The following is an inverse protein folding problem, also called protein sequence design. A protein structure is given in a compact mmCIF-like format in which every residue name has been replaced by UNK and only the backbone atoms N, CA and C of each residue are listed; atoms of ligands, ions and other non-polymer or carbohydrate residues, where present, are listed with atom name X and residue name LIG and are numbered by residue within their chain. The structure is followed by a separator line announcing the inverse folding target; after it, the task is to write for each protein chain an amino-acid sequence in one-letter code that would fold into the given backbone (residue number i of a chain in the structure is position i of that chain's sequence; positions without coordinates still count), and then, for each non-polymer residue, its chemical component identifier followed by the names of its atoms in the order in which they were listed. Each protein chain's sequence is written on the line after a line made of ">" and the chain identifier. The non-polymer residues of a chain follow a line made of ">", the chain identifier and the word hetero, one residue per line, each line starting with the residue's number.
data_IF_118331926931
#
_entry.id   IF_118331926931
#
_cell.length_a   1.000
_cell.length_b   1.000
_cell.length_c   1.000
_cell.angle_alpha   90.00
_cell.angle_beta   90.00
_cell.angle_gamma   90.00
#
_symmetry.space_group_name_H-M   'P 1'
#
loop_
_entity.id
_entity.type
_entity.pdbx_description
1 polymer ?
#
# COMPACT_ATOMS: atom_id res chain seq x y z
N UNK A 1 -15.55 16.33 -1.17
CA UNK A 1 -14.13 17.01 -0.76
C UNK A 1 -13.33 15.88 -0.73
N UNK A 2 -11.82 15.69 -1.19
CA UNK A 2 -10.86 15.07 -1.57
C UNK A 2 -9.41 15.04 -0.29
N UNK A 3 -9.72 14.36 0.33
CA UNK A 3 -7.68 13.74 1.10
C UNK A 3 -7.17 13.27 0.21
N UNK A 4 -5.84 13.81 0.39
CA UNK A 4 -4.79 12.71 -0.81
C UNK A 4 -3.45 12.36 -0.03
N UNK A 5 -3.46 11.19 -0.01
CA UNK A 5 -2.57 10.31 0.69
C UNK A 5 -1.34 9.40 -0.20
N UNK A 6 -0.53 9.25 0.06
CA UNK A 6 1.25 9.23 -0.53
C UNK A 6 1.56 7.64 0.20
N UNK A 7 1.69 6.43 -0.68
CA UNK A 7 1.22 4.93 -0.01
C UNK A 7 2.45 4.69 -1.11
N UNK A 8 3.45 4.15 -0.11
CA UNK A 8 5.38 3.76 -0.68
C UNK A 8 5.15 2.41 -0.14
N UNK A 9 4.86 1.01 -0.91
CA UNK A 9 4.84 -0.28 -0.41
C UNK A 9 6.60 -0.78 -0.54
N UNK A 10 6.94 -1.92 0.39
CA UNK A 10 8.16 -2.36 -0.01
C UNK A 10 7.65 -3.63 -1.03
N UNK A 11 8.33 -3.90 -1.86
CA UNK A 11 8.54 -4.99 -2.58
C UNK A 11 9.14 -6.54 -2.20
N UNK A 12 8.24 -7.01 -1.48
CA UNK A 12 8.62 -8.33 -0.59
C UNK A 12 8.17 -9.59 -1.29
N UNK A 13 8.76 -10.50 -1.70
CA UNK A 13 8.76 -12.09 -1.93
C UNK A 13 7.05 -12.18 -1.54
N UNK A 14 6.57 -12.20 -0.14
CA UNK A 14 5.20 -13.01 0.31
C UNK A 14 4.23 -11.73 -0.41
N UNK A 15 4.70 -10.59 -0.63
CA UNK A 15 3.53 -9.88 -1.07
C UNK A 15 3.92 -8.65 -2.13
N UNK A 16 4.03 -9.04 -3.59
CA UNK A 16 5.15 -7.93 -4.60
C UNK A 16 3.89 -6.85 -4.39
N UNK A 17 5.00 -6.06 -5.24
CA UNK A 17 4.32 -4.30 -5.44
C UNK A 17 5.12 -4.29 -6.73
N UNK A 18 4.15 -3.61 -8.02
CA UNK A 18 4.97 -3.25 -8.95
C UNK A 18 5.28 -1.87 -9.10
N UNK A 19 6.12 -1.56 -9.93
CA UNK A 19 6.55 -0.12 -10.28
C UNK A 19 7.07 0.20 -11.63
N UNK A 20 6.65 -1.11 -12.58
CA UNK A 20 7.00 -0.54 -14.28
C UNK A 20 5.97 0.90 -15.02
N UNK A 21 6.69 1.69 -15.44
CA UNK A 21 5.86 2.52 -16.59
C UNK A 21 5.12 1.89 -16.75
N UNK A 22 3.73 2.38 -17.36
CA UNK A 22 2.25 2.02 -17.77
C UNK A 22 1.68 0.75 -16.88
N UNK A 23 2.13 0.20 -15.62
CA UNK A 23 1.40 -0.79 -15.25
C UNK A 23 0.71 0.05 -13.85
N UNK A 24 -0.96 -0.52 -14.25
CA UNK A 24 -1.87 -0.15 -12.99
C UNK A 24 -2.61 -1.17 -12.88
N UNK A 25 -2.94 -1.27 -11.24
CA UNK A 25 -3.75 -2.54 -11.35
C UNK A 25 -5.09 -3.25 -11.38
N UNK A 26 -5.61 -1.14 -11.54
CA UNK A 26 -7.47 -1.44 -12.11
C UNK A 26 -6.94 -1.91 -13.94
N UNK A 27 -5.85 -1.62 -14.48
CA UNK A 27 -5.85 -1.84 -15.87
C UNK A 27 -5.60 -2.98 -16.17
N UNK A 28 -4.90 -3.98 -15.27
CA UNK A 28 -4.56 -4.97 -15.25
C UNK A 28 -5.96 -5.95 -14.95
N UNK A 29 -6.84 -5.85 -14.09
CA UNK A 29 -8.13 -6.23 -13.28
C UNK A 29 -8.72 -6.04 -14.69
N UNK A 30 -8.89 -5.13 -15.26
CA UNK A 30 -9.62 -5.00 -16.43
C UNK A 30 -9.35 -5.40 -17.60
N UNK A 31 -7.99 -5.56 -18.00
CA UNK A 31 -7.60 -6.57 -18.87
C UNK A 31 -7.93 -8.06 -18.30
N UNK A 32 -7.11 -8.85 -17.25
CA UNK A 32 -7.81 -9.82 -16.92
C UNK A 32 -9.38 -10.36 -17.43
N UNK A 33 -10.25 -9.58 -16.97
CA UNK A 33 -11.60 -9.67 -16.94
C UNK A 33 -11.63 -10.36 -18.46
N UNK A 34 -11.19 -9.06 -19.26
CA UNK A 34 -11.28 -8.53 -20.96
C UNK A 34 -11.00 -9.90 -21.06
N UNK A 35 -9.36 -10.53 -21.15
CA UNK A 35 -9.37 -11.80 -21.36
C UNK A 35 -9.94 -13.14 -21.09
N UNK A 36 -10.82 -13.10 -20.33
CA UNK A 36 -11.75 -14.68 -19.61
C UNK A 36 -12.98 -13.92 -20.71
N UNK A 37 -13.84 -12.63 -20.80
CA UNK A 37 -14.71 -13.12 -21.25
C UNK A 37 -14.10 -13.06 -23.22
N UNK A 38 -13.13 -12.96 -23.15
CA UNK A 38 -12.69 -13.13 -24.90
C UNK A 38 -12.75 -15.22 -25.06
N UNK A 39 -11.99 -15.31 -23.80
CA UNK A 39 -12.21 -17.14 -23.72
C UNK A 39 -12.94 -17.47 -23.81
N UNK A 40 -14.34 -17.38 -22.98
CA UNK A 40 -15.84 -17.64 -23.14
C UNK A 40 -16.76 -17.32 -23.78
N UNK A 41 -16.55 -16.09 -24.13
CA UNK A 41 -17.90 -15.50 -25.20
C UNK A 41 -17.48 -15.59 -26.52
N UNK A 42 -16.05 -15.51 -26.73
CA UNK A 42 -14.98 -15.12 -27.81
C UNK A 42 -15.73 -13.63 -28.56
N UNK A 43 -15.96 -12.72 -27.94
CA UNK A 43 -16.30 -11.42 -27.84
C UNK A 43 -15.67 -10.60 -26.98
N UNK A 44 -16.04 -9.29 -27.20
CA UNK A 44 -15.11 -8.07 -26.16
C UNK A 44 -16.26 -6.96 -26.03
N UNK A 45 -16.67 -7.09 -24.73
CA UNK A 45 -17.35 -5.05 -24.79
C UNK A 45 -16.98 -4.27 -25.04
N UNK A 46 -17.53 -3.39 -25.82
CA UNK A 46 -16.96 -2.00 -26.67
C UNK A 46 -16.35 -0.99 -25.50
N UNK A 47 -16.80 -0.85 -24.01
CA UNK A 47 -15.95 -0.11 -23.00
C UNK A 47 -14.76 -0.59 -22.62
N UNK A 48 -14.55 -1.95 -23.11
CA UNK A 48 -12.82 -2.75 -22.52
C UNK A 48 -12.21 -2.28 -23.68
N UNK A 49 -10.50 -1.98 -23.24
CA UNK A 49 -9.51 -1.87 -24.51
C UNK A 49 -9.44 -3.34 -25.12
N UNK A 50 -8.86 -2.98 -26.49
CA UNK A 50 -8.14 -4.11 -27.31
C UNK A 50 -7.40 -4.64 -27.24
N UNK A 51 -7.28 -6.18 -26.80
CA UNK A 51 -6.54 -6.97 -26.47
C UNK A 51 -5.65 -7.52 -27.43
N UNK A 52 -6.45 -7.87 -28.58
CA UNK A 52 -5.85 -8.66 -30.16
C UNK A 52 -6.98 -8.09 -31.19
N UNK A 53 -7.29 -9.37 -32.34
CA UNK A 53 -8.31 -9.07 -32.83
C UNK A 53 -9.33 -10.05 -32.43
N UNK A 54 -10.18 -9.17 -31.55
CA UNK A 54 -11.62 -10.04 -31.18
C UNK A 54 -12.33 -9.02 -31.40
N UNK A 55 -13.52 -9.84 -32.12
CA UNK A 55 -14.93 -8.78 -32.16
C UNK A 55 -15.64 -8.08 -31.33
N UNK A 56 -16.60 -7.37 -31.47
CA UNK A 56 -16.83 -6.55 -29.99
C UNK A 56 -18.60 -7.41 -29.81
N UNK A 57 -19.04 -7.42 -28.91
CA UNK A 57 -19.72 -8.46 -28.51
C UNK A 57 -21.23 -7.59 -28.75
N UNK A 58 -22.41 -8.37 -29.64
CA UNK A 58 -23.30 -7.65 -29.66
C UNK A 58 -24.50 -7.99 -28.28
N UNK A 59 -25.86 -7.17 -28.59
CA UNK A 59 -26.62 -7.17 -26.76
C UNK A 59 -26.65 -8.09 -26.31
N UNK A 60 -26.85 -9.03 -27.02
CA UNK A 60 -27.89 -10.55 -26.92
C UNK A 60 -26.56 -11.64 -26.15
N UNK A 61 -25.24 -11.34 -26.62
CA UNK A 61 -23.98 -11.85 -26.40
C UNK A 61 -23.62 -10.96 -24.67
N UNK A 62 -23.67 -9.92 -25.16
CA UNK A 62 -23.12 -8.93 -23.53
C UNK A 62 -24.02 -9.32 -22.95
N UNK A 63 -25.31 -9.22 -22.70
CA UNK A 63 -26.24 -9.76 -21.77
C UNK A 63 -26.27 -11.33 -20.93
N UNK A 64 -25.87 -11.95 -21.74
CA UNK A 64 -26.31 -13.88 -21.84
C UNK A 64 -24.99 -14.17 -21.69
N UNK A 65 -23.95 -13.62 -21.45
CA UNK A 65 -22.71 -14.06 -21.86
C UNK A 65 -21.61 -12.93 -21.05
N UNK A 66 -20.98 -11.92 -21.54
CA UNK A 66 -20.09 -11.12 -21.03
C UNK A 66 -20.52 -10.42 -19.53
N UNK A 67 -21.98 -10.33 -19.39
CA UNK A 67 -22.25 -9.34 -17.72
C UNK A 67 -22.41 -10.59 -16.70
N UNK A 68 -22.71 -11.69 -17.26
CA UNK A 68 -22.14 -12.94 -15.99
C UNK A 68 -20.71 -13.23 -15.85
N UNK A 69 -19.69 -13.29 -16.54
CA UNK A 69 -18.58 -13.09 -16.17
C UNK A 69 -17.71 -12.12 -15.30
N UNK A 70 -18.60 -10.83 -15.46
CA UNK A 70 -18.38 -10.12 -15.00
C UNK A 70 -19.06 -9.68 -13.32
N UNK A 71 -20.17 -10.38 -13.60
CA UNK A 71 -20.83 -10.39 -12.69
C UNK A 71 -20.10 -11.34 -11.30
N UNK A 72 -19.97 -12.32 -11.86
CA UNK A 72 -18.75 -13.29 -11.31
C UNK A 72 -17.52 -12.72 -10.21
N UNK A 73 -17.34 -12.15 -11.47
CA UNK A 73 -15.87 -11.11 -11.00
C UNK A 73 -16.31 -10.67 -9.40
N UNK A 74 -16.93 -9.90 -9.75
CA UNK A 74 -17.85 -9.01 -8.86
C UNK A 74 -18.36 -9.41 -7.17
N UNK A 75 -19.15 -10.54 -7.60
CA UNK A 75 -20.15 -10.88 -6.60
C UNK A 75 -19.61 -12.01 -5.51
N UNK A 76 -18.40 -12.37 -5.45
CA UNK A 76 -17.79 -13.27 -4.97
C UNK A 76 -17.98 -14.44 -4.39
N UNK A 77 -19.14 -15.28 -4.70
CA UNK A 77 -20.48 -15.67 -4.37
C UNK A 77 -20.32 -16.81 -4.52
N UNK A 78 -19.72 -17.48 -5.82
CA UNK A 78 -19.67 -18.81 -6.21
C UNK A 78 -18.73 -19.97 -5.85
N UNK A 79 -18.88 -21.13 -6.71
CA UNK A 79 -17.89 -21.75 -6.29
C UNK A 79 -16.41 -21.82 -7.60
N UNK A 80 -16.64 -20.79 -7.97
CA UNK A 80 -15.55 -20.63 -9.28
C UNK A 80 -14.88 -19.00 -9.39
N UNK A 81 -14.22 -18.88 -8.45
CA UNK A 81 -14.11 -17.32 -8.42
C UNK A 81 -13.19 -16.69 -9.39
N UNK A 82 -13.52 -16.13 -10.07
CA UNK A 82 -11.85 -15.29 -11.30
C UNK A 82 -11.24 -14.72 -10.49
N UNK A 83 -9.75 -15.49 -10.67
CA UNK A 83 -8.59 -15.07 -10.32
C UNK A 83 -8.29 -14.30 -10.83
N UNK A 84 -7.43 -12.73 -10.43
CA UNK A 84 -6.96 -12.34 -11.84
C UNK A 84 -5.52 -11.72 -10.54
N UNK A 85 -4.06 -12.34 -10.81
CA UNK A 85 -3.05 -11.88 -9.88
C UNK A 85 -2.85 -10.56 -10.85
N UNK A 86 -3.13 -9.09 -10.26
CA UNK A 86 -2.83 -7.90 -10.34
C UNK A 86 -2.13 -7.31 -8.57
N UNK A 87 -1.03 -7.24 -8.39
CA UNK A 87 -0.22 -6.60 -7.75
C UNK A 87 -0.63 -5.30 -7.39
N UNK A 88 -0.06 -4.29 -6.66
CA UNK A 88 -0.36 -3.41 -6.09
C UNK A 88 0.65 -2.31 -6.24
N UNK A 89 0.51 -1.47 -6.48
CA UNK A 89 1.73 -0.34 -6.98
C UNK A 89 2.33 -0.45 -5.85
N UNK A 90 3.97 -0.35 -6.00
CA UNK A 90 4.65 0.13 -5.02
C UNK A 90 5.10 1.68 -4.39
N UNK A 91 4.60 2.00 -5.29
CA UNK A 91 4.10 3.86 -5.23
C UNK A 91 2.86 4.17 -5.95
N UNK A 92 1.83 4.54 -4.95
CA UNK A 92 0.78 5.28 -5.46
C UNK A 92 0.42 6.66 -4.56
N UNK A 93 -0.94 7.07 -5.23
CA UNK A 93 -1.16 8.44 -4.70
C UNK A 93 -2.80 8.21 -4.44
N UNK A 94 -3.13 7.50 -3.40
CA UNK A 94 -4.93 7.35 -3.34
C UNK A 94 -5.88 8.58 -3.06
N UNK A 95 -6.67 9.08 -3.48
CA UNK A 95 -7.44 10.21 -3.19
C UNK A 95 -8.79 9.84 -2.73
N UNK A 96 -8.73 9.96 -1.04
CA UNK A 96 -10.26 9.36 -0.50
C UNK A 96 -11.22 10.35 -0.44
N UNK A 97 -12.49 10.04 -0.76
CA UNK A 97 -13.48 11.18 -0.93
C UNK A 97 -14.02 11.10 0.24
N UNK A 98 -14.85 12.53 0.74
CA UNK A 98 -15.80 12.44 1.42
C UNK A 98 -16.82 13.23 0.68
N UNK A 99 -18.10 12.69 0.79
CA UNK A 99 -19.20 13.22 -0.03
C UNK A 99 -20.15 13.94 0.68
N UNK A 100 -20.61 15.24 0.52
CA UNK A 100 -21.83 16.07 1.27
C UNK A 100 -22.72 16.64 0.37
N UNK A 101 -24.00 16.41 0.54
CA UNK A 101 -25.15 17.00 -0.50
C UNK A 101 -25.94 17.87 0.44
N UNK A 102 -26.46 18.81 -0.51
CA UNK A 102 -27.68 19.74 0.13
C UNK A 102 -28.56 19.95 -1.20
N UNK A 103 -30.04 20.13 -1.12
CA UNK A 103 -30.85 20.91 -1.95
C UNK A 103 -29.88 22.01 -2.71
N UNK A 104 -30.45 22.47 -3.41
CA UNK A 104 -29.96 23.77 -4.08
C UNK A 104 -31.44 24.56 -3.64
N UNK A 105 -30.33 26.09 -2.97
CA UNK A 105 -30.90 26.69 -2.54
C UNK A 105 -32.07 27.68 -3.70
N UNK A 106 -33.38 28.31 -2.87
CA UNK A 106 -33.70 28.58 -4.14
C UNK A 106 -33.20 29.88 -4.63
N UNK A 107 -32.54 30.84 -4.02
CA UNK A 107 -32.21 31.94 -4.62
C UNK A 107 -30.89 31.43 -5.74
N UNK A 108 -30.29 30.69 -5.28
CA UNK A 108 -29.05 30.24 -6.23
C UNK A 108 -29.83 29.63 -7.32
N UNK A 109 -31.00 28.95 -7.43
CA UNK A 109 -31.61 28.64 -8.75
C UNK A 109 -32.23 29.35 -9.64
N UNK A 110 -33.19 30.53 -8.83
CA UNK A 110 -33.51 31.88 -9.47
C UNK A 110 -32.36 32.37 -10.24
N UNK A 111 -31.00 32.59 -9.69
CA UNK A 111 -30.10 32.79 -10.64
C UNK A 111 -29.56 32.36 -11.42
N UNK A 112 -29.41 31.06 -11.51
CA UNK A 112 -29.18 30.01 -12.64
C UNK A 112 -30.27 30.53 -13.41
N UNK A 113 -31.44 30.13 -13.16
CA UNK A 113 -33.24 30.98 -14.46
C UNK A 113 -32.78 31.75 -15.14
N UNK A 114 -31.83 32.43 -14.95
CA UNK A 114 -31.14 33.56 -15.97
C UNK A 114 -30.57 33.26 -17.05
N UNK A 115 -29.77 32.35 -16.86
CA UNK A 115 -28.69 31.47 -18.08
C UNK A 115 -29.46 30.56 -18.52
N UNK A 116 -30.08 29.94 -17.88
CA UNK A 116 -31.40 28.56 -18.79
C UNK A 116 -32.25 28.88 -19.47
N UNK A 117 -32.74 30.14 -19.85
CA UNK A 117 -33.61 30.19 -20.81
C UNK A 117 -35.35 30.62 -20.11
N UNK A 118 -36.15 31.55 -20.51
CA UNK A 118 -37.34 32.16 -20.17
C UNK A 118 -38.33 30.71 -19.92
N UNK A 119 -38.15 29.42 -20.05
CA UNK A 119 -39.11 28.77 -20.01
C UNK A 119 -38.79 26.88 -19.10
N UNK A 120 -37.52 27.31 -18.15
CA UNK A 120 -38.00 26.70 -17.15
C UNK A 120 -37.83 26.61 -16.03
N UNK A 121 -39.15 26.29 -15.16
CA UNK A 121 -39.34 26.18 -13.86
C UNK A 121 -38.80 25.73 -12.62
N UNK A 122 -38.61 26.56 -11.53
CA UNK A 122 -37.88 26.02 -10.26
C UNK A 122 -37.19 24.56 -9.84
N UNK A 123 -38.96 23.93 -9.96
CA UNK A 123 -39.06 22.21 -10.13
C UNK A 123 -38.24 21.57 -11.01
N UNK A 124 -38.87 21.94 -12.00
CA UNK A 124 -37.67 21.45 -13.57
C UNK A 124 -36.07 21.37 -13.28
N UNK A 125 -35.64 22.59 -12.96
CA UNK A 125 -34.06 22.49 -12.88
C UNK A 125 -33.93 22.06 -11.41
N UNK A 126 -34.67 21.82 -10.27
CA UNK A 126 -33.77 21.54 -8.68
C UNK A 126 -34.23 19.63 -8.93
N UNK A 127 -35.24 19.49 -9.76
CA UNK A 127 -35.11 17.56 -10.62
C UNK A 127 -34.59 16.96 -11.11
N UNK A 128 -33.91 17.80 -12.55
CA UNK A 128 -32.82 17.57 -13.40
C UNK A 128 -31.52 17.98 -13.27
N UNK A 129 -31.24 18.68 -12.87
CA UNK A 129 -29.93 19.43 -12.52
C UNK A 129 -29.40 18.64 -10.88
N UNK A 130 -27.82 18.89 -11.04
CA UNK A 130 -27.45 18.51 -9.96
C UNK A 130 -26.41 19.36 -10.04
N UNK A 131 -24.90 19.60 -9.05
CA UNK A 131 -24.52 20.05 -8.68
C UNK A 131 -23.24 19.83 -8.01
N UNK A 132 -22.13 19.24 -9.02
CA UNK A 132 -21.33 18.69 -8.56
C UNK A 132 -19.42 19.85 -7.97
N UNK A 133 -19.14 20.01 -6.56
CA UNK A 133 -18.18 20.41 -6.53
C UNK A 133 -16.95 19.67 -6.25
N UNK A 134 -15.61 19.49 -6.79
CA UNK A 134 -14.85 18.73 -6.57
C UNK A 134 -13.73 19.85 -5.75
N UNK A 135 -12.80 19.59 -4.60
CA UNK A 135 -11.79 20.48 -4.27
C UNK A 135 -11.54 19.33 -2.76
N UNK A 136 -10.44 19.70 -2.83
CA UNK A 136 -9.31 19.24 -1.09
C UNK A 136 -9.51 20.00 -0.24
N UNK A 137 -9.85 18.77 0.50
CA UNK A 137 -10.03 19.30 1.78
C UNK A 137 -8.99 19.85 2.52
N UNK A 138 -7.85 19.83 2.03
CA UNK A 138 -6.42 20.30 2.76
C UNK A 138 -4.98 20.06 1.71
N UNK A 139 -4.29 21.18 1.85
CA UNK A 139 -3.18 21.12 1.16
C UNK A 139 -2.35 20.20 1.41
N UNK A 140 -2.77 19.20 2.62
CA UNK A 140 -1.74 18.54 3.30
C UNK A 140 -1.44 17.34 2.95
N UNK A 141 -0.60 16.73 2.53
CA UNK A 141 -0.65 15.20 1.87
C UNK A 141 0.07 14.14 2.90
N UNK A 142 -0.76 13.49 3.72
CA UNK A 142 0.23 12.26 4.18
C UNK A 142 1.09 10.98 3.21
N UNK A 143 2.19 11.32 3.76
CA UNK A 143 2.83 9.85 3.89
C UNK A 143 3.03 9.03 4.24
N UNK A 144 2.18 7.23 3.56
CA UNK A 144 2.55 6.39 4.77
C UNK A 144 3.75 4.87 3.49
N UNK A 145 4.88 4.75 4.51
CA UNK A 145 5.59 4.43 3.93
C UNK A 145 6.02 3.13 4.83
N UNK A 146 6.10 1.73 4.13
CA UNK A 146 6.54 0.78 4.85
C UNK A 146 7.78 0.51 4.69
N UNK A 147 7.98 -0.12 5.81
CA UNK A 147 9.25 -0.05 6.20
C UNK A 147 10.27 -1.99 6.65
N UNK A 148 11.02 -2.24 6.57
CA UNK A 148 11.50 -3.08 7.09
C UNK A 148 11.70 -3.56 8.49
N UNK A 149 11.02 -3.77 9.25
CA UNK A 149 10.78 -3.92 10.63
C UNK A 149 12.68 -4.09 11.63
N UNK A 150 13.02 -5.26 10.69
CA UNK A 150 14.49 -5.86 11.13
C UNK A 150 15.00 -5.45 9.98
N UNK A 151 16.06 -4.99 9.92
CA UNK A 151 16.81 -4.92 8.92
C UNK A 151 18.27 -5.98 9.28
N UNK A 152 19.41 -6.73 8.28
CA UNK A 152 20.66 -7.21 8.15
C UNK A 152 21.57 -6.62 8.83
N UNK A 153 21.15 -4.78 9.43
CA UNK A 153 21.72 -4.05 9.94
C UNK A 153 21.74 -4.00 11.39
N UNK A 154 20.76 -4.28 11.44
CA UNK A 154 19.87 -4.27 13.03
C UNK A 154 20.38 -5.52 13.74
N UNK A 155 19.96 -6.95 12.81
CA UNK A 155 20.88 -7.96 13.20
C UNK A 155 22.32 -8.00 13.89
N UNK A 156 22.82 -7.30 12.68
CA UNK A 156 24.43 -7.35 12.98
C UNK A 156 24.74 -6.33 14.30
N UNK A 157 24.21 -5.17 14.39
CA UNK A 157 23.61 -4.37 15.31
C UNK A 157 23.72 -5.59 16.62
N UNK A 158 22.81 -6.02 16.95
CA UNK A 158 22.41 -7.08 18.00
C UNK A 158 23.11 -8.04 18.49
N UNK A 159 23.59 -8.47 17.67
CA UNK A 159 25.31 -10.08 17.38
C UNK A 159 26.25 -9.04 17.81
N UNK A 160 26.79 -8.11 17.45
CA UNK A 160 27.98 -7.22 17.42
C UNK A 160 28.03 -7.04 19.04
N UNK A 161 26.82 -6.38 19.53
CA UNK A 161 26.05 -5.72 20.81
C UNK A 161 26.43 -6.40 21.74
N UNK A 162 25.74 -8.02 21.32
CA UNK A 162 26.13 -9.41 22.57
C UNK A 162 27.33 -9.84 22.69
N UNK A 163 27.94 -9.94 20.91
CA UNK A 163 29.30 -10.77 21.48
C UNK A 163 30.59 -9.68 21.96
N UNK A 164 30.71 -8.45 21.94
CA UNK A 164 31.26 -7.01 22.22
C UNK A 164 31.30 -7.38 23.69
N UNK A 165 30.07 -6.82 24.55
CA UNK A 165 29.89 -7.35 25.62
C UNK A 165 30.75 -8.53 26.43
N UNK A 166 30.26 -9.60 25.96
CA UNK A 166 30.97 -11.33 26.22
C UNK A 166 32.17 -10.86 25.91
N UNK A 167 33.13 -10.84 24.87
CA UNK A 167 34.31 -10.17 25.10
C UNK A 167 35.03 -9.65 26.25
N UNK A 168 34.07 -8.39 26.16
CA UNK A 168 34.41 -7.15 27.40
C UNK A 168 34.61 -7.84 28.52
N UNK A 169 33.62 -8.93 28.78
CA UNK A 169 33.72 -9.30 30.52
C UNK A 169 34.56 -10.27 30.36
N UNK A 170 34.92 -11.49 29.08
CA UNK A 170 36.22 -11.78 29.51
C UNK A 170 37.51 -11.32 28.92
N UNK A 171 37.89 -10.28 28.62
CA UNK A 171 38.84 -9.40 28.66
C UNK A 171 39.24 -9.15 30.08
N UNK A 172 37.88 -8.66 30.62
CA UNK A 172 38.25 -7.90 32.57
C UNK A 172 38.71 -9.30 33.35
N UNK A 173 37.92 -10.19 33.13
CA UNK A 173 38.36 -11.27 33.60
C UNK A 173 40.02 -11.91 33.79
N UNK A 174 40.58 -11.53 32.53
CA UNK A 174 41.85 -12.02 32.19
C UNK A 174 42.99 -11.12 32.93
N UNK A 175 42.64 -9.65 32.71
CA UNK A 175 43.30 -8.64 33.67
C UNK A 175 43.18 -9.08 34.98
N UNK A 176 41.93 -9.51 35.64
CA UNK A 176 42.03 -9.42 37.28
C UNK A 176 42.69 -10.94 37.31
N UNK A 177 42.57 -11.93 36.73
CA UNK A 177 43.65 -13.08 37.15
C UNK A 177 45.16 -12.78 37.23
N UNK A 178 45.60 -11.58 36.30
CA UNK A 178 46.69 -10.98 35.91
C UNK A 178 47.39 -10.98 37.39
N UNK A 179 46.45 -10.00 37.62
CA UNK A 179 46.46 -8.48 39.01
C UNK A 179 46.44 -9.68 39.96
N UNK A 180 45.76 -10.69 40.42
CA UNK A 180 45.79 -11.76 41.25
C UNK A 180 47.18 -12.53 41.11
N UNK A 181 47.67 -12.69 40.15
CA UNK A 181 49.14 -13.73 39.83
C UNK A 181 50.08 -12.39 40.65
N UNK A 182 49.78 -11.51 39.76
CA UNK A 182 51.16 -10.28 40.70
C UNK A 182 51.07 -10.32 42.27
N UNK A 183 49.91 -9.91 42.77
CA UNK A 183 49.39 -9.84 44.50
C UNK A 183 50.21 -11.23 44.64
N UNK A 184 50.18 -12.36 44.55
CA UNK A 184 50.42 -13.63 45.47
C UNK A 184 52.00 -13.89 45.22
N UNK A 185 52.46 -13.25 43.55
CA UNK A 185 53.83 -13.16 43.73
C UNK A 185 54.68 -12.19 45.14
N UNK A 186 54.19 -11.02 44.82
CA UNK A 186 54.96 -9.85 45.81
C UNK A 186 54.39 -10.27 47.12
N UNK A 187 53.48 -10.94 47.61
CA UNK A 187 53.39 -11.48 48.83
C UNK A 187 53.92 -12.46 49.44
N UNK A 188 54.42 -13.49 48.36
CA UNK A 188 54.99 -14.41 48.34
C UNK A 188 56.56 -14.50 48.65
N UNK A 189 57.06 -13.16 47.82
CA UNK A 189 58.24 -12.49 48.31
C UNK A 189 58.49 -11.43 49.16
N UNK A 190 57.39 -10.75 50.12
CA UNK A 190 57.50 -10.26 51.26
C UNK A 190 57.33 -11.13 52.09
N UNK A 191 56.79 -12.41 52.42
CA UNK A 191 56.82 -13.27 53.31
C UNK A 191 58.24 -14.19 53.72
N UNK A 192 58.48 -14.16 52.11
CA UNK A 192 60.16 -14.82 52.07
C UNK A 192 61.25 -13.75 52.66
N UNK A 193 60.90 -12.58 52.15
CA UNK A 193 62.01 -11.59 53.19
C UNK A 193 61.96 -11.50 54.38
N UNK A 194 60.53 -11.62 55.29
CA UNK A 194 60.77 -11.53 56.57
C UNK A 194 60.84 -12.82 57.57
N UNK A 195 60.94 -13.88 56.63
CA UNK A 195 61.56 -15.26 57.27
C UNK A 195 63.18 -15.12 56.84
N UNK A 196 63.78 -14.43 56.27
CA UNK A 196 65.17 -14.47 56.27
C UNK A 196 65.62 -13.34 57.77
N UNK A 197 65.00 -12.47 58.34
CA UNK A 197 65.03 -11.15 58.89
C UNK A 197 64.59 -11.85 60.19
N UNK A 198 64.45 -12.99 60.69
CA UNK A 198 64.35 -13.76 62.18
C UNK A 198 64.96 -14.99 62.22
#
# INVERSE_FOLDING_TARGET
>A
MVENNKITRLNRPSEPCYSTPGYHPVKCEWRCIAEKIIERCNCRPIYMEAIRNESICDYLEEQSCASTITDKFYQMRNDDPIYCDCPPLCTETIYTPSVTGSDLGRNFVKAMLKDFGPNQTFEEITSNQSLLTIYLSSLQCTYITTTESYGLVALMSDLGGALGLLLGATFLTVVEALELIYDFILFARVKRRMAKTS
#
